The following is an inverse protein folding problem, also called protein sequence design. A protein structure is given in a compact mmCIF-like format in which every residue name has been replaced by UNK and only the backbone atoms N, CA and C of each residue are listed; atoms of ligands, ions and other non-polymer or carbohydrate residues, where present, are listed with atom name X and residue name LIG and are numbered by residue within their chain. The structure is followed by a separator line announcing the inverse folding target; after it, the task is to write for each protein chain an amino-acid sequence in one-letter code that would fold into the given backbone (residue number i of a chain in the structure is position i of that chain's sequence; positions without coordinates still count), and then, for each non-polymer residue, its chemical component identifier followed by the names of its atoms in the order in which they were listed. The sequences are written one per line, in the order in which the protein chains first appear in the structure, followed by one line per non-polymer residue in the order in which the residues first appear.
data_IF_258855809599
#
_entry.id   IF_258855809599
#
_cell.length_a   1.000
_cell.length_b   1.000
_cell.length_c   1.000
_cell.angle_alpha   90.00
_cell.angle_beta   90.00
_cell.angle_gamma   90.00
#
_symmetry.space_group_name_H-M   'P 1'
#
loop_
_entity.id
_entity.type
_entity.pdbx_description
1 polymer ?
#
# COMPACT_ATOMS: atom_id res chain seq x y z
N UNK A 1 11.43 1.07 -13.18
CA UNK A 1 9.81 1.06 -12.54
C UNK A 1 9.23 -0.71 -12.78
N UNK A 2 8.88 -1.17 -11.73
CA UNK A 2 8.47 -2.54 -11.42
C UNK A 2 6.72 -2.42 -11.11
N UNK A 3 6.22 -3.17 -11.88
CA UNK A 3 4.82 -2.92 -11.49
C UNK A 3 4.57 -4.71 -10.83
N UNK A 4 4.43 -4.40 -9.02
CA UNK A 4 3.77 -5.58 -8.76
C UNK A 4 2.40 -5.87 -8.98
N UNK A 5 1.93 -7.25 -9.06
CA UNK A 5 0.28 -7.45 -9.45
C UNK A 5 0.05 -8.97 -8.98
N UNK A 6 -0.86 -8.67 -8.10
CA UNK A 6 -2.05 -9.81 -7.72
C UNK A 6 -2.25 -10.52 -8.58
N UNK A 7 -2.10 -12.14 -9.04
CA UNK A 7 -2.63 -12.51 -10.20
C UNK A 7 -3.74 -13.51 -9.07
N UNK A 8 -4.08 -13.65 -7.71
CA UNK A 8 -4.70 -14.73 -7.38
C UNK A 8 -6.04 -15.33 -8.29
N UNK A 9 -6.88 -13.78 -8.62
CA UNK A 9 -7.35 -14.43 -9.76
C UNK A 9 -7.20 -14.83 -11.32
N UNK A 10 -6.73 -14.35 -11.64
CA UNK A 10 -5.79 -14.63 -12.86
C UNK A 10 -4.43 -15.82 -13.18
N UNK A 11 -4.20 -15.85 -14.00
CA UNK A 11 -3.61 -16.91 -14.27
C UNK A 11 -2.37 -16.37 -14.49
N UNK A 12 -0.85 -17.34 -14.63
CA UNK A 12 0.45 -17.03 -14.52
C UNK A 12 0.53 -16.26 -16.06
N UNK A 13 1.53 -15.11 -16.13
CA UNK A 13 1.50 -14.33 -17.58
C UNK A 13 0.47 -13.52 -17.55
N UNK A 14 -0.99 -13.43 -17.30
CA UNK A 14 -2.15 -13.09 -17.93
C UNK A 14 -2.10 -11.64 -17.81
N UNK A 15 -1.38 -11.43 -16.37
CA UNK A 15 -1.58 -9.80 -16.49
C UNK A 15 -0.36 -9.23 -17.10
N UNK A 16 0.90 -9.76 -17.21
CA UNK A 16 1.71 -9.42 -17.97
C UNK A 16 0.99 -9.28 -19.49
N UNK A 17 0.43 -9.80 -19.85
CA UNK A 17 0.08 -9.58 -21.26
C UNK A 17 -0.62 -8.50 -21.38
N UNK A 18 -1.71 -8.94 -20.54
CA UNK A 18 -2.83 -7.51 -20.32
C UNK A 18 -2.40 -5.81 -20.49
N UNK A 19 -1.04 -6.25 -19.49
CA UNK A 19 -0.80 -4.47 -19.70
C UNK A 19 0.22 -4.24 -20.54
N UNK A 20 1.17 -5.29 -21.43
CA UNK A 20 1.98 -5.04 -22.27
C UNK A 20 0.31 -4.88 -23.37
N UNK A 21 -0.47 -5.41 -23.71
CA UNK A 21 -1.61 -5.03 -24.35
C UNK A 21 -1.68 -3.34 -24.27
N UNK A 22 -2.22 -3.03 -23.20
CA UNK A 22 -2.52 -1.87 -22.74
C UNK A 22 -1.68 -0.26 -22.93
N UNK A 23 -0.32 -1.22 -23.75
CA UNK A 23 0.73 0.04 -23.74
C UNK A 23 1.45 0.00 -22.85
N UNK A 24 1.64 -0.77 -21.69
CA UNK A 24 2.61 -1.09 -20.30
C UNK A 24 4.15 -0.90 -21.28
N UNK A 25 5.01 0.11 -21.07
CA UNK A 25 6.58 0.31 -21.51
C UNK A 25 7.26 -1.35 -21.16
N UNK A 26 8.22 -1.87 -22.63
CA UNK A 26 8.89 -3.07 -22.13
C UNK A 26 9.46 -2.77 -21.09
N UNK A 27 10.31 -1.76 -20.96
CA UNK A 27 11.41 -1.11 -19.50
C UNK A 27 10.72 -1.46 -18.38
N UNK A 28 9.60 -1.08 -18.17
CA UNK A 28 8.55 -1.53 -16.87
C UNK A 28 8.81 -3.17 -16.48
N UNK A 29 9.16 -3.22 -15.48
CA UNK A 29 9.24 -4.86 -15.12
C UNK A 29 7.68 -5.32 -14.14
N UNK A 30 7.30 -6.41 -14.45
CA UNK A 30 5.91 -6.77 -14.12
C UNK A 30 6.25 -7.81 -13.41
N UNK A 31 6.20 -8.24 -11.98
CA UNK A 31 6.06 -9.31 -10.85
C UNK A 31 5.19 -9.36 -10.60
N UNK A 32 4.92 -11.00 -10.75
CA UNK A 32 3.17 -11.85 -10.26
C UNK A 32 3.48 -11.87 -8.99
N UNK A 33 2.35 -12.30 -8.50
CA UNK A 33 2.90 -12.93 -7.57
C UNK A 33 0.94 -13.23 -7.08
N UNK A 34 0.81 -14.13 -6.33
CA UNK A 34 -0.70 -14.81 -5.85
C UNK A 34 -0.63 -14.87 -4.46
N UNK A 35 -1.96 -15.43 -3.75
CA UNK A 35 -2.78 -15.49 -2.32
C UNK A 35 -1.41 -16.62 -1.91
N UNK A 36 -1.23 -17.43 -2.09
CA UNK A 36 -0.37 -18.52 -2.11
C UNK A 36 0.90 -18.19 -1.73
N UNK A 37 1.56 -17.08 -2.30
CA UNK A 37 3.18 -16.86 -2.06
C UNK A 37 2.95 -15.94 -1.05
N UNK A 38 2.15 -15.32 -0.87
CA UNK A 38 1.35 -14.45 0.18
C UNK A 38 1.70 -15.38 1.50
N UNK A 39 0.78 -16.70 1.09
CA UNK A 39 0.67 -17.51 2.61
C UNK A 39 2.14 -18.21 2.70
N UNK A 40 2.58 -18.57 1.66
CA UNK A 40 4.21 -19.22 1.81
C UNK A 40 4.81 -18.69 2.72
N UNK A 41 5.04 -16.97 2.17
CA UNK A 41 5.98 -16.66 3.13
C UNK A 41 5.41 -15.60 4.68
N UNK A 42 4.10 -15.68 4.71
CA UNK A 42 3.43 -15.00 5.84
C UNK A 42 2.35 -15.49 6.70
N UNK A 43 2.54 -17.22 7.00
CA UNK A 43 1.37 -17.90 7.31
C UNK A 43 0.43 -17.20 8.40
N UNK A 44 1.25 -15.96 9.14
CA UNK A 44 0.24 -15.47 9.92
C UNK A 44 -0.98 -14.55 9.27
N UNK A 45 -0.84 -14.49 7.99
CA UNK A 45 -2.18 -14.43 7.21
C UNK A 45 -3.09 -14.95 7.20
N UNK A 46 -3.08 -16.17 7.19
CA UNK A 46 -4.12 -17.37 7.22
C UNK A 46 -4.71 -17.76 8.37
N UNK A 47 -3.79 -18.29 9.01
CA UNK A 47 -3.85 -18.99 10.75
C UNK A 47 -4.08 -18.11 11.85
N UNK A 48 -4.27 -16.45 11.38
CA UNK A 48 -4.97 -15.74 12.24
C UNK A 48 -5.46 -14.84 12.30
N UNK A 49 -4.95 -13.88 10.93
CA UNK A 49 -5.50 -12.26 10.63
C UNK A 49 -6.70 -12.77 9.65
N UNK A 50 -7.11 -13.48 8.79
CA UNK A 50 -8.28 -13.80 8.35
C UNK A 50 -9.37 -14.65 8.99
N UNK A 51 -8.48 -14.83 9.94
CA UNK A 51 -10.19 -15.74 11.12
C UNK A 51 -10.74 -14.08 11.78
N UNK A 52 -9.91 -13.19 11.96
CA UNK A 52 -10.48 -12.17 12.72
C UNK A 52 -11.71 -11.60 12.30
N UNK A 53 -12.70 -10.62 13.09
CA UNK A 53 -14.09 -10.56 13.19
C UNK A 53 -14.32 -9.56 12.26
N UNK A 54 -13.29 -9.01 11.74
CA UNK A 54 -13.25 -7.75 10.65
C UNK A 54 -13.19 -8.41 9.37
N UNK A 55 -12.59 -9.31 9.31
CA UNK A 55 -12.07 -9.97 8.15
C UNK A 55 -13.09 -10.81 7.40
N UNK A 56 -13.60 -11.56 8.60
CA UNK A 56 -14.94 -12.97 8.05
C UNK A 56 -16.42 -12.05 8.12
N UNK A 57 -16.28 -10.41 8.11
CA UNK A 57 -17.73 -9.61 8.04
C UNK A 57 -17.96 -8.99 6.29
N UNK A 58 -16.47 -9.19 5.71
CA UNK A 58 -16.19 -8.97 4.79
C UNK A 58 -16.51 -9.89 3.65
N UNK A 59 -18.18 -9.77 2.99
CA UNK A 59 -18.03 -10.78 1.83
C UNK A 59 -17.47 -11.17 0.69
N UNK A 60 -17.03 -10.44 0.00
CA UNK A 60 -16.00 -10.00 -1.12
C UNK A 60 -14.36 -11.06 -0.59
N UNK A 61 -14.01 -11.01 0.23
CA UNK A 61 -12.81 -11.72 1.04
C UNK A 61 -13.68 -13.82 1.19
N UNK A 62 -14.41 -13.81 1.79
CA UNK A 62 -14.94 -14.84 1.84
C UNK A 62 -15.41 -15.45 0.78
N UNK A 63 -16.03 -15.11 -0.23
CA UNK A 63 -16.26 -15.67 -1.11
C UNK A 63 -15.15 -15.74 -2.22
N UNK A 64 -14.01 -15.43 -2.04
CA UNK A 64 -12.93 -15.11 -2.91
C UNK A 64 -13.02 -14.02 -3.56
N UNK A 65 -13.26 -13.37 -4.04
CA UNK A 65 -13.58 -12.24 -4.96
C UNK A 65 -11.90 -10.87 -4.66
N UNK A 66 -12.11 -11.22 -3.25
CA UNK A 66 -10.52 -10.08 -3.02
C UNK A 66 -9.43 -11.15 -2.38
N UNK A 67 -8.20 -11.17 -2.82
CA UNK A 67 -7.37 -11.61 -2.32
C UNK A 67 -6.54 -11.35 -0.75
N UNK A 68 -5.79 -11.76 -0.03
CA UNK A 68 -5.36 -11.46 1.21
C UNK A 68 -4.36 -9.86 0.76
N UNK A 69 -4.15 -10.03 -0.52
CA UNK A 69 -3.48 -8.67 -0.68
C UNK A 69 -4.16 -7.33 -0.71
N UNK A 70 -5.76 -7.30 -0.75
CA UNK A 70 -6.36 -6.27 -0.20
C UNK A 70 -6.52 -5.43 0.90
N UNK A 71 -5.74 -6.25 1.72
CA UNK A 71 -5.40 -5.56 3.59
C UNK A 71 -4.60 -6.27 4.00
N UNK A 72 -2.83 -6.33 3.00
CA UNK A 72 -1.94 -7.05 3.67
C UNK A 72 -0.80 -6.51 2.27
N UNK A 73 -1.22 -4.77 1.93
CA UNK A 73 -0.22 -4.31 1.03
C UNK A 73 0.89 -4.43 1.35
N UNK A 74 1.73 -4.30 2.48
CA UNK A 74 3.36 -4.02 2.86
C UNK A 74 3.77 -5.81 2.87
N UNK A 75 2.76 -6.67 3.34
CA UNK A 75 2.97 -8.09 2.61
C UNK A 75 3.22 -8.72 1.26
N UNK A 76 2.63 -8.10 0.71
CA UNK A 76 2.40 -7.98 -1.02
C UNK A 76 3.53 -7.41 -1.28
N UNK A 77 3.22 -6.12 -0.91
CA UNK A 77 4.76 -5.58 -1.72
C UNK A 77 6.30 -6.26 -1.38
N UNK A 78 5.96 -6.58 0.19
CA UNK A 78 7.40 -7.26 0.38
C UNK A 78 7.87 -8.53 -0.22
N UNK A 79 6.89 -9.33 -1.10
CA UNK A 79 6.93 -11.11 -2.12
C UNK A 79 7.75 -10.26 -2.65
N UNK A 80 7.44 -8.89 -3.84
CA UNK A 80 7.99 -8.38 -4.81
C UNK A 80 10.01 -8.12 -4.08
N UNK A 81 9.86 -7.05 -3.01
CA UNK A 81 10.82 -7.04 -2.94
C UNK A 81 11.87 -7.79 -1.89
N UNK A 82 11.61 -8.78 -1.57
CA UNK A 82 12.39 -9.79 -1.25
C UNK A 82 13.12 -10.74 -2.33
N UNK A 83 12.55 -10.99 -3.50
CA UNK A 83 12.95 -11.43 -4.58
C UNK A 83 13.91 -10.98 -5.46
N UNK A 84 14.31 -9.41 -4.95
CA UNK A 84 14.89 -8.86 -5.44
C UNK A 84 16.69 -8.97 -4.78
N UNK A 85 17.51 -9.39 -4.98
CA UNK A 85 19.36 -9.77 -4.59
C UNK A 85 19.35 -8.41 -3.85
N UNK A 86 19.79 -8.56 -2.44
CA UNK A 86 20.34 -7.56 -1.73
C UNK A 86 21.19 -6.77 -2.17
N UNK A 87 21.70 -6.89 -2.47
CA UNK A 87 22.46 -5.82 -3.38
C UNK A 87 22.02 -5.05 -4.49
N UNK A 88 20.99 -5.28 -5.06
CA UNK A 88 20.36 -4.68 -5.78
C UNK A 88 19.31 -3.97 -5.34
N UNK A 89 18.68 -4.54 -4.36
CA UNK A 89 17.21 -3.76 -3.83
C UNK A 89 17.21 -2.28 -3.97
N UNK A 90 15.90 -1.45 -4.21
CA UNK A 90 16.63 -0.03 -4.06
C UNK A 90 16.31 0.55 -2.56
N UNK A 91 16.86 1.77 -2.61
CA UNK A 91 16.69 2.17 -1.00
C UNK A 91 15.14 2.81 -0.72
N UNK A 92 14.39 2.76 -1.57
CA UNK A 92 13.31 3.57 -1.30
C UNK A 92 12.29 2.82 -2.75
N UNK A 93 11.01 2.42 -1.86
CA UNK A 93 10.03 2.30 -3.04
C UNK A 93 8.78 3.21 -2.87
N UNK A 94 8.79 3.75 -4.08
CA UNK A 94 7.02 4.28 -3.84
C UNK A 94 5.58 3.58 -4.24
N UNK A 95 4.86 3.33 -3.68
CA UNK A 95 3.47 2.23 -4.21
C UNK A 95 2.40 3.25 -4.21
N UNK A 96 1.60 2.52 -5.53
CA UNK A 96 0.54 3.72 -5.69
C UNK A 96 -0.49 2.72 -5.96
N UNK A 97 -2.05 2.97 -5.69
CA UNK A 97 -3.03 1.93 -5.89
C UNK A 97 -3.48 2.47 -7.16
N UNK A 98 -3.80 0.86 -7.23
CA UNK A 98 -4.44 1.55 -9.48
C UNK A 98 -5.56 2.51 -9.46
N UNK A 99 -5.78 2.86 -8.98
CA UNK A 99 -7.31 4.04 -8.76
C UNK A 99 -6.91 5.45 -8.23
N UNK A 100 -5.56 5.79 -8.05
CA UNK A 100 -4.34 6.84 -8.04
C UNK A 100 -4.33 7.84 -8.71
N UNK A 101 -4.78 8.67 -9.07
CA UNK A 101 -4.73 9.90 -10.22
C UNK A 101 -3.78 11.24 -9.94
N UNK A 102 -2.72 11.43 -10.30
CA UNK A 102 -2.05 12.51 -10.45
C UNK A 102 -2.10 13.33 -11.47
N UNK A 103 -2.07 14.96 -11.39
CA UNK A 103 -2.93 15.60 -12.07
C UNK A 103 -1.42 16.37 -12.34
N UNK A 104 -0.55 16.23 -12.01
CA UNK A 104 0.80 17.09 -12.55
C UNK A 104 1.59 15.86 -12.80
N UNK A 105 3.15 16.31 -13.03
CA UNK A 105 4.30 15.28 -13.74
C UNK A 105 4.44 14.34 -12.87
N UNK A 106 4.65 13.42 -12.42
CA UNK A 106 5.18 12.81 -11.18
C UNK A 106 6.80 13.36 -11.05
N UNK A 107 7.39 13.15 -11.84
CA UNK A 107 8.90 13.93 -12.13
C UNK A 107 8.99 15.17 -10.96
N UNK A 108 8.09 16.10 -11.34
CA UNK A 108 8.25 16.82 -10.48
C UNK A 108 7.94 16.74 -8.75
N UNK A 109 6.66 16.06 -8.46
CA UNK A 109 6.46 15.29 -7.62
C UNK A 109 6.97 14.40 -6.86
N UNK A 110 8.22 13.37 -7.44
CA UNK A 110 9.28 12.92 -6.91
C UNK A 110 10.82 13.83 -6.89
N UNK A 111 10.76 14.67 -7.60
CA UNK A 111 11.62 15.86 -7.54
C UNK A 111 11.68 16.69 -6.21
N UNK A 112 10.41 16.43 -5.85
CA UNK A 112 9.68 17.85 -4.77
C UNK A 112 9.84 16.58 -3.33
N UNK A 113 9.68 15.56 -3.50
CA UNK A 113 10.36 14.42 -2.32
C UNK A 113 11.39 13.90 -2.29
N UNK A 114 12.57 14.16 -3.10
CA UNK A 114 13.51 13.36 -2.99
C UNK A 114 14.71 13.53 -1.51
N UNK A 115 14.49 14.96 -1.11
CA UNK A 115 15.28 15.05 0.19
C UNK A 115 14.28 14.59 1.23
N UNK A 116 13.74 13.75 1.32
CA UNK A 116 12.61 13.43 2.63
C UNK A 116 13.51 11.84 2.98
N UNK A 117 14.04 11.81 4.18
CA UNK A 117 14.87 10.56 4.53
C UNK A 117 14.22 9.58 5.10
N UNK A 118 12.94 9.97 5.48
CA UNK A 118 12.10 8.99 6.70
C UNK A 118 11.25 7.57 5.93
N UNK A 119 11.97 6.56 6.74
CA UNK A 119 11.87 5.37 6.45
C UNK A 119 10.09 5.25 5.80
N UNK A 120 9.05 5.62 6.13
CA UNK A 120 7.63 5.78 5.72
C UNK A 120 7.26 7.22 5.47
N UNK A 121 7.01 7.53 4.34
CA UNK A 121 5.99 8.29 3.78
C UNK A 121 4.79 8.63 3.22
N UNK A 122 3.70 9.12 4.40
CA UNK A 122 2.62 8.60 4.06
C UNK A 122 1.40 9.37 4.21
N UNK A 123 -0.04 9.69 3.68
CA UNK A 123 -0.74 10.91 3.69
C UNK A 123 -1.28 9.68 5.30
N UNK A 124 -2.12 11.02 5.86
CA UNK A 124 -3.33 11.26 7.38
C UNK A 124 -2.47 9.98 8.46
N UNK A 125 -1.07 9.94 8.47
CA UNK A 125 -0.83 9.76 9.56
C UNK A 125 -1.49 10.11 10.92
N UNK A 126 -1.63 9.57 12.15
CA UNK A 126 -2.53 9.64 12.98
C UNK A 126 -2.85 8.35 13.70
N UNK A 127 -3.24 8.51 15.35
CA UNK A 127 -3.37 7.07 16.23
C UNK A 127 -5.04 7.00 15.95
N UNK A 128 -4.79 5.13 15.85
CA UNK A 128 -6.10 4.58 15.86
C UNK A 128 -6.85 4.66 16.47
N UNK A 129 -7.88 4.72 16.18
CA UNK A 129 -9.16 5.07 16.87
C UNK A 129 -10.18 3.12 17.17
N UNK A 130 -10.38 3.09 18.45
CA UNK A 130 -11.48 2.00 18.91
C UNK A 130 -12.51 1.89 18.05
N UNK A 131 -12.69 3.23 17.54
CA UNK A 131 -14.01 3.22 16.59
C UNK A 131 -14.01 2.78 15.27
N UNK A 132 -12.45 2.51 14.65
CA UNK A 132 -12.06 2.29 13.27
C UNK A 132 -12.64 0.51 12.69
N UNK A 133 -13.03 0.92 11.65
CA UNK A 133 -13.58 -1.23 11.90
C UNK A 133 -12.54 -1.77 11.73
N UNK A 134 -11.41 -1.45 11.55
CA UNK A 134 -9.81 -2.50 11.42
C UNK A 134 -9.22 -2.37 12.43
N UNK A 135 -9.60 -1.89 13.77
CA UNK A 135 -8.69 -1.60 15.00
C UNK A 135 -8.23 -2.49 15.54
N UNK A 136 -8.64 -3.93 15.26
CA UNK A 136 -8.43 -5.51 16.09
C UNK A 136 -8.11 -6.12 15.44
N UNK A 137 -8.14 -6.08 13.81
CA UNK A 137 -7.04 -6.38 13.19
C UNK A 137 -5.68 -7.13 13.18
N UNK A 138 -5.31 -7.57 13.86
CA UNK A 138 -3.73 -7.49 14.43
C UNK A 138 -3.79 -9.25 14.74
N UNK A 139 -2.15 -9.52 14.65
CA UNK A 139 -1.50 -10.92 15.04
C UNK A 139 -1.86 -11.13 16.46
N UNK A 140 -1.77 -11.98 17.39
CA UNK A 140 -1.53 -11.76 18.64
C UNK A 140 -0.09 -11.25 19.03
N UNK A 141 1.12 -11.42 18.11
CA UNK A 141 2.48 -11.05 18.51
C UNK A 141 2.37 -9.59 18.15
N UNK A 142 1.92 -8.98 17.20
CA UNK A 142 1.43 -7.54 17.06
C UNK A 142 0.76 -7.07 18.61
N UNK A 143 -0.38 -7.50 19.05
CA UNK A 143 -1.02 -6.76 19.81
C UNK A 143 -0.23 -6.90 21.46
N UNK A 144 0.43 -8.01 21.30
CA UNK A 144 1.58 -7.88 22.76
C UNK A 144 2.72 -6.79 22.49
N UNK A 145 3.14 -6.64 20.77
CA UNK A 145 4.43 -5.70 21.12
C UNK A 145 4.17 -4.35 21.12
N UNK A 146 2.73 -3.60 20.12
CA UNK A 146 2.44 -2.47 19.49
C UNK A 146 1.32 -2.41 20.79
N UNK A 147 1.27 -2.48 21.48
CA UNK A 147 0.19 -1.48 22.18
C UNK A 147 -1.32 -0.98 21.79
N UNK A 148 -2.46 -0.86 21.91
CA UNK A 148 -3.35 0.38 20.84
C UNK A 148 -2.95 1.59 21.43
N UNK A 149 -2.31 2.07 22.50
CA UNK A 149 -2.41 4.08 22.63
C UNK A 149 -0.89 3.90 21.76
N UNK A 150 -0.31 2.82 21.06
CA UNK A 150 0.99 3.13 19.97
C UNK A 150 1.34 2.83 18.82
N UNK A 151 -0.55 2.61 18.38
CA UNK A 151 -0.75 2.36 16.98
C UNK A 151 -1.21 3.39 16.61
N UNK A 152 -1.08 3.70 14.91
CA UNK A 152 -0.85 4.60 14.42
C UNK A 152 -1.64 4.01 13.14
N UNK A 153 -2.63 4.42 12.10
CA UNK A 153 -2.97 4.03 10.87
C UNK A 153 -2.30 5.62 9.94
N UNK A 154 -2.33 5.01 8.75
CA UNK A 154 -1.69 5.94 7.70
C UNK A 154 -2.63 5.15 6.45
N UNK A 155 -3.10 6.22 5.78
CA UNK A 155 -3.66 5.88 4.27
C UNK A 155 -2.34 5.05 3.13
N UNK A 156 -2.82 4.18 2.33
CA UNK A 156 -2.42 3.00 1.43
C UNK A 156 -2.01 3.79 0.57
N UNK A 157 -3.09 4.47 -0.17
CA UNK A 157 -3.31 4.64 -1.52
C UNK A 157 -1.52 5.15 -2.22
N UNK A 158 -0.97 6.17 -1.49
CA UNK A 158 0.27 6.94 -2.12
C UNK A 158 1.27 6.19 -0.78
N UNK A 159 2.12 5.82 -1.14
CA UNK A 159 3.14 5.60 0.19
C UNK A 159 4.82 5.31 -0.23
N UNK A 160 5.77 5.89 0.84
CA UNK A 160 7.17 5.75 -0.04
C UNK A 160 7.60 4.54 1.32
N UNK A 161 8.23 3.55 0.78
CA UNK A 161 9.07 2.83 2.08
C UNK A 161 10.28 2.82 2.04
N UNK A 162 11.18 2.97 2.96
CA UNK A 162 12.49 2.78 2.65
C UNK A 162 12.80 1.28 2.56
N UNK A 163 14.17 0.71 2.53
CA UNK A 163 14.35 -0.66 2.06
C UNK A 163 14.46 -1.07 4.03
N UNK A 164 15.36 -0.42 4.78
CA UNK A 164 14.86 -0.79 6.49
C UNK A 164 13.89 -1.39 7.11
N UNK A 165 12.58 -0.71 6.17
CA UNK A 165 11.24 -0.54 6.74
C UNK A 165 10.76 -1.91 6.17
N UNK A 166 11.11 -1.92 4.62
CA UNK A 166 10.66 -3.23 4.22
C UNK A 166 11.30 -4.59 4.62
N UNK A 167 12.24 -4.63 4.52
CA UNK A 167 13.21 -5.69 5.75
C UNK A 167 12.27 -5.71 7.16
N UNK A 168 12.79 -4.69 7.77
CA UNK A 168 12.30 -4.93 9.28
C UNK A 168 10.37 -5.56 9.05
N UNK A 169 9.34 -5.40 8.20
CA UNK A 169 8.45 -5.18 7.99
C UNK A 169 8.58 -7.16 7.61
N UNK A 170 8.87 -7.47 6.85
CA UNK A 170 9.16 -8.72 6.29
C UNK A 170 9.52 -9.43 7.57
N UNK A 171 10.60 -9.39 8.47
CA UNK A 171 11.09 -10.11 9.81
C UNK A 171 9.74 -10.32 10.56
N UNK A 172 9.49 -8.87 10.72
CA UNK A 172 8.04 -9.36 11.42
C UNK A 172 7.48 -10.27 11.58
N UNK A 173 6.67 -10.02 10.02
CA UNK A 173 5.74 -10.59 9.71
C UNK A 173 5.85 -12.36 9.35
N UNK A 174 7.31 -12.80 8.80
CA UNK A 174 7.49 -14.01 8.34
C UNK A 174 8.07 -14.36 9.28
N UNK A 175 9.31 -14.18 10.44
CA UNK A 175 9.35 -14.70 11.18
C UNK A 175 8.86 -14.93 13.12
N UNK A 176 8.57 -13.69 13.10
CA UNK A 176 7.67 -13.56 14.45
C UNK A 176 6.61 -13.53 14.42
N UNK A 177 5.69 -13.58 13.08
CA UNK A 177 4.32 -13.26 13.06
C UNK A 177 3.66 -12.38 13.58
N UNK A 178 4.21 -11.33 13.29
CA UNK A 178 3.81 -9.89 13.53
C UNK A 178 3.48 -9.11 12.54
N UNK A 179 1.75 -8.92 12.60
CA UNK A 179 1.40 -8.43 11.33
C UNK A 179 -0.10 -7.92 11.73
N UNK A 180 -0.47 -7.02 11.11
CA UNK A 180 -2.06 -6.22 10.98
C UNK A 180 -2.55 -6.16 9.98
N UNK A 181 -4.06 -5.41 9.76
CA UNK A 181 -4.43 -4.80 8.43
C UNK A 181 -3.22 -3.55 8.51
N UNK A 182 -3.26 -3.50 6.88
CA UNK A 182 -2.04 -2.55 6.45
C UNK A 182 -1.94 -1.24 7.02
N UNK A 183 -2.94 -0.71 6.44
CA UNK A 183 -3.04 1.10 7.01
C UNK A 183 -2.40 0.86 8.15
N UNK A 184 -2.47 0.09 9.60
CA UNK A 184 -2.08 -0.29 10.55
C UNK A 184 -0.82 -0.23 11.16
N UNK A 185 -0.42 -1.45 10.30
CA UNK A 185 0.65 -2.13 10.22
C UNK A 185 2.08 -1.57 10.10
N UNK A 186 1.85 -0.95 8.84
CA UNK A 186 2.70 -0.02 8.30
C UNK A 186 3.31 0.80 9.21
N UNK A 187 2.49 2.20 9.37
CA UNK A 187 3.08 3.14 10.41
C UNK A 187 3.43 2.91 11.79
N UNK A 188 2.54 1.61 12.23
CA UNK A 188 2.96 1.31 13.84
C UNK A 188 4.26 0.36 13.93
N UNK A 189 4.20 -0.49 12.97
CA UNK A 189 5.63 -1.31 13.08
C UNK A 189 6.82 -0.65 12.69
N UNK A 190 7.01 0.90 11.56
CA UNK A 190 7.69 1.83 11.61
C UNK A 190 8.49 2.03 12.95
N UNK A 191 7.33 2.66 13.70
CA UNK A 191 7.63 3.30 14.99
C UNK A 191 8.37 2.17 16.00
N UNK A 192 7.52 0.96 15.90
CA UNK A 192 8.12 -0.09 16.77
C UNK A 192 9.53 -0.17 16.44
N UNK A 193 10.01 0.28 15.18
CA UNK A 193 11.53 -0.59 14.73
C UNK A 193 12.45 0.95 15.13
N UNK A 194 11.56 1.77 15.82
CA UNK A 194 12.52 3.12 15.91
C UNK A 194 12.71 3.77 14.60
N UNK A 195 11.79 3.21 13.64
CA UNK A 195 11.69 4.16 12.45
C UNK A 195 11.50 5.26 11.92
N UNK A 196 11.95 6.29 11.24
CA UNK A 196 11.34 7.61 10.82
C UNK A 196 10.31 7.59 9.63
N UNK A 197 8.86 8.86 10.49
CA UNK A 197 7.68 8.55 9.78
C UNK A 197 7.88 10.20 9.12
N UNK A 198 7.25 10.09 8.04
CA UNK A 198 6.75 11.67 7.82
C UNK A 198 5.26 11.40 6.61
N UNK A 199 4.98 12.74 6.98
CA UNK A 199 3.40 12.72 6.36
C UNK A 199 4.15 13.45 4.85
N UNK A 200 3.07 12.61 3.74
CA UNK A 200 3.37 13.58 2.30
C UNK A 200 3.16 14.88 2.38
N UNK A 201 3.74 15.80 1.61
CA UNK A 201 3.05 17.54 1.74
C UNK A 201 1.79 17.94 1.14
N UNK A 202 1.15 18.44 2.27
CA UNK A 202 -0.15 18.53 1.70
C UNK A 202 -0.50 19.33 0.31
N UNK A 203 0.56 20.14 0.05
CA UNK A 203 0.48 20.66 -1.30
C UNK A 203 0.25 19.62 -2.64
N UNK A 204 0.27 18.39 -1.93
CA UNK A 204 0.39 17.64 -3.51
C UNK A 204 -0.79 16.94 -2.90
N UNK A 205 -1.37 17.28 -1.59
CA UNK A 205 -3.31 16.11 -1.91
C UNK A 205 -4.07 16.66 -2.17
N UNK A 206 -5.25 16.18 -2.71
CA UNK A 206 -6.62 17.14 -3.32
C UNK A 206 -7.41 16.57 -2.01
N UNK A 207 -7.35 17.64 -0.52
CA UNK A 207 -8.49 17.40 0.02
C UNK A 207 -9.75 18.09 -0.25
N UNK A 208 -11.01 17.10 -0.37
CA UNK A 208 -11.21 15.95 0.44
C UNK A 208 -11.34 14.05 -0.61
N UNK A 209 -10.97 14.88 -2.01
CA UNK A 209 -11.25 13.99 -2.83
C UNK A 209 -9.86 12.85 -3.17
N UNK A 210 -9.21 12.80 -2.45
CA UNK A 210 -8.28 11.62 -1.68
C UNK A 210 -8.67 10.63 -0.25
N UNK A 211 -9.23 10.43 -0.87
CA UNK A 211 -10.28 9.34 0.36
C UNK A 211 -10.82 7.93 -0.10
N UNK A 212 -11.03 6.76 0.53
CA UNK A 212 -11.33 5.55 0.73
C UNK A 212 -13.08 5.65 -0.21
N UNK A 213 -13.41 6.72 0.25
CA UNK A 213 -14.85 6.69 -0.23
C UNK A 213 -15.03 7.95 -1.58
N UNK A 214 -13.86 8.05 -1.84
CA UNK A 214 -14.46 9.40 -3.26
C UNK A 214 -15.03 8.62 -4.25
N UNK A 215 -15.67 8.94 -5.30
CA UNK A 215 -15.27 8.46 -6.56
C UNK A 215 -15.14 9.74 -7.54
N UNK A 216 -14.25 8.78 -8.57
CA UNK A 216 -14.11 10.28 -9.85
C UNK A 216 -14.81 9.10 -11.31
N UNK A 217 -15.81 9.92 -11.91
CA UNK A 217 -16.32 9.73 -13.03
C UNK A 217 -14.63 10.18 -13.74
N UNK A 218 -14.47 9.69 -15.12
CA UNK A 218 -13.78 9.32 -16.12
C UNK A 218 -13.88 11.59 -16.49
N UNK A 219 -15.14 11.61 -16.99
CA UNK A 219 -15.22 13.24 -17.32
C UNK A 219 -14.85 13.96 -15.96
N UNK A 220 -14.90 14.01 -14.57
CA UNK A 220 -14.28 14.54 -13.54
C UNK A 220 -12.63 14.50 -13.59
N UNK A 221 -12.69 13.20 -13.85
CA UNK A 221 -10.87 13.56 -13.90
C UNK A 221 -9.95 14.12 -15.13
N UNK A 222 -10.81 13.95 -16.12
CA UNK A 222 -10.88 14.96 -17.45
C UNK A 222 -10.58 16.24 -17.31
N UNK A 223 -11.73 17.15 -17.07
CA UNK A 223 -11.88 18.10 -15.80
C UNK A 223 -10.80 18.63 -15.56
N UNK A 224 -10.21 17.91 -14.53
CA UNK A 224 -9.29 18.15 -13.43
C UNK A 224 -8.01 18.28 -14.29
N UNK A 225 -7.91 17.43 -14.75
CA UNK A 225 -6.22 17.49 -15.67
C UNK A 225 -6.27 18.48 -16.71
N UNK A 226 -7.18 18.63 -17.50
CA UNK A 226 -7.58 19.75 -18.31
C UNK A 226 -7.79 21.23 -17.12
N UNK A 227 -7.76 21.51 -15.94
CA UNK A 227 -7.62 22.47 -15.33
C UNK A 227 -6.39 23.37 -15.37
N UNK A 228 -6.51 24.81 -15.63
CA UNK A 228 -5.52 25.48 -15.23
C UNK A 228 -5.33 26.18 -13.74
N UNK A 229 -6.12 25.85 -13.43
CA UNK A 229 -6.26 26.16 -11.80
C UNK A 229 -5.34 25.46 -10.75
N UNK A 230 -3.62 26.23 -10.35
CA UNK A 230 -3.24 25.84 -9.55
C UNK A 230 -3.75 24.99 -8.28
N UNK A 231 -4.90 25.08 -8.13
CA UNK A 231 -5.87 24.29 -6.87
C UNK A 231 -6.27 22.56 -7.23
N UNK A 232 -5.89 22.45 -8.39
CA UNK A 232 -6.28 21.37 -9.26
C UNK A 232 -4.81 20.80 -9.81
N UNK A 233 -4.21 21.51 -9.71
CA UNK A 233 -2.65 20.89 -10.86
C UNK A 233 -1.65 20.24 -9.49
N UNK A 234 -1.01 19.48 -9.64
CA UNK A 234 0.45 18.55 -9.21
C UNK A 234 -0.70 18.27 -7.89
N UNK A 235 -2.21 17.57 -7.75
CA UNK A 235 -2.94 16.64 -7.03
C UNK A 235 -2.63 15.36 -7.28
N UNK A 236 -2.82 14.48 -5.95
CA UNK A 236 -3.08 13.43 -5.56
C UNK A 236 -4.38 13.04 -5.49
N UNK A 237 -5.27 12.30 -6.33
CA UNK A 237 -6.75 11.64 -6.33
C UNK A 237 -6.54 10.88 -5.97
N UNK A 238 -7.70 9.70 -5.03
CA UNK A 238 -7.82 8.29 -5.31
C UNK A 238 -9.24 8.40 -5.42
N UNK A 239 -9.32 6.80 -5.81
CA UNK A 239 -10.81 6.25 -6.35
C UNK A 239 -11.42 6.83 -7.77
N UNK A 240 -10.45 6.78 -8.38
CA UNK A 240 -10.49 6.79 -10.04
C UNK A 240 -11.20 5.57 -10.57
N UNK A 241 -12.48 5.09 -10.73
CA UNK A 241 -13.27 4.13 -11.38
C UNK A 241 -13.94 4.30 -12.79
N UNK A 242 -12.65 4.37 -13.48
CA UNK A 242 -12.97 3.99 -14.94
C UNK A 242 -11.81 3.11 -15.53
#
# INVERSE_FOLDING_TARGET
MTVSVDTSALGPGVAVERFRAAGLPDWVQVHEYCEADMVRAYPVLTEELKKKPAMQKVRQLREGVYSLAWGFHGCALNIWFQSIPGESRPAFCWVFEDDVGFTGDLADFFAATHHETADLLADTIKPVSQTWFWWDTVSDEYDARVPLQDRWEAREHVQRFSRSLLDGLHQLAAEHRCAAWSEQSTPSLCQHLDLEMAQIDPVFISRPRFSWDTRLEESDWLALVSARSPRFRNKLYHALKF
#
